data_IF_710119681642
#
_entry.id   IF_710119681642
#
_cell.length_a   1.000
_cell.length_b   1.000
_cell.length_c   1.000
_cell.angle_alpha   90.00
_cell.angle_beta   90.00
_cell.angle_gamma   90.00
#
_symmetry.space_group_name_H-M   'P 1'
#
loop_
_entity.id
_entity.type
_entity.pdbx_description
1 polymer ?
#
# COMPACT_ATOMS: atom_id res chain seq x y z
N UNK A 1 6.27 16.92 20.17
CA UNK A 1 4.99 16.86 18.80
C UNK A 1 5.98 16.42 17.83
N UNK A 2 5.13 15.96 16.66
CA UNK A 2 5.59 15.20 15.45
C UNK A 2 5.78 16.52 14.32
N UNK A 3 7.05 17.25 13.78
CA UNK A 3 6.59 17.95 12.92
C UNK A 3 6.82 17.47 11.97
N UNK A 4 6.18 17.45 10.61
CA UNK A 4 6.82 17.56 9.33
C UNK A 4 7.03 15.41 9.12
N UNK A 5 6.61 14.88 9.39
CA UNK A 5 6.73 13.19 9.76
C UNK A 5 5.41 12.70 8.86
N UNK A 6 5.57 11.45 8.63
CA UNK A 6 4.68 10.70 8.18
C UNK A 6 3.51 10.21 8.89
N UNK A 7 2.30 10.63 9.02
CA UNK A 7 1.36 10.38 9.87
C UNK A 7 0.69 9.19 9.23
N UNK A 8 0.63 8.35 8.32
CA UNK A 8 0.08 7.31 7.83
C UNK A 8 0.31 6.83 6.75
N UNK A 9 0.16 5.32 6.83
CA UNK A 9 1.00 4.32 5.07
C UNK A 9 -0.76 3.80 4.46
N UNK A 10 -0.36 3.55 3.52
CA UNK A 10 -1.78 2.50 2.86
C UNK A 10 -0.96 1.97 1.93
N UNK A 11 -1.64 0.85 1.71
CA UNK A 11 -1.47 -0.14 0.47
C UNK A 11 -2.11 0.30 -0.80
N UNK A 12 -2.08 0.54 -1.99
CA UNK A 12 -2.65 0.41 -3.16
C UNK A 12 -3.09 -1.09 -3.56
N UNK A 13 -3.75 -1.90 -3.72
CA UNK A 13 -4.40 -3.64 -3.87
C UNK A 13 -5.03 -3.63 -5.39
N UNK A 14 -4.54 -4.18 -6.67
CA UNK A 14 -4.89 -4.22 -7.89
C UNK A 14 -5.66 -5.25 -7.91
N UNK A 15 -6.41 -5.41 -9.08
CA UNK A 15 -7.53 -6.77 -9.22
C UNK A 15 -6.46 -7.29 -10.13
N UNK A 16 -6.52 -8.75 -9.75
CA UNK A 16 -6.00 -9.80 -10.19
C UNK A 16 -6.46 -10.36 -11.58
N UNK A 17 -7.32 -10.15 -11.66
CA UNK A 17 -8.66 -10.90 -12.62
C UNK A 17 -10.28 -10.68 -12.64
N UNK A 18 -10.48 -10.71 -13.82
CA UNK A 18 -11.94 -9.96 -14.04
C UNK A 18 -11.19 -8.91 -15.83
N UNK A 19 -12.87 -8.61 -16.17
CA UNK A 19 -12.63 -7.48 -17.09
C UNK A 19 -11.56 -6.16 -16.87
N UNK A 20 -11.66 -6.02 -15.33
CA UNK A 20 -11.27 -4.62 -15.32
C UNK A 20 -9.50 -5.05 -14.58
N UNK A 21 -8.88 -6.44 -14.55
CA UNK A 21 -7.37 -6.77 -13.82
C UNK A 21 -6.42 -5.58 -14.33
N UNK A 22 -5.87 -5.09 -13.18
CA UNK A 22 -4.59 -4.17 -13.11
C UNK A 22 -5.67 -2.98 -12.40
N UNK A 23 -7.02 -2.70 -12.61
CA UNK A 23 -7.25 -1.54 -11.44
C UNK A 23 -7.32 -1.67 -10.39
N UNK A 24 -7.41 -0.80 -9.64
CA UNK A 24 -7.77 -0.90 -7.81
C UNK A 24 -8.64 -1.63 -7.48
N UNK A 25 -8.08 -2.53 -6.62
CA UNK A 25 -9.11 -2.95 -6.03
C UNK A 25 -9.76 -2.04 -5.10
N UNK A 26 -8.59 -2.12 -3.76
CA UNK A 26 -9.10 -1.34 -2.73
C UNK A 26 -7.94 -0.75 -2.17
N UNK A 27 -8.28 0.00 -1.31
CA UNK A 27 -6.80 0.43 -0.44
C UNK A 27 -7.02 -0.22 1.12
N UNK A 28 -5.81 -0.41 1.84
CA UNK A 28 -5.57 -0.56 3.21
C UNK A 28 -5.03 0.28 3.83
N UNK A 29 -5.12 0.79 5.07
CA UNK A 29 -4.72 1.86 5.79
C UNK A 29 -3.88 1.42 6.96
N UNK A 30 -3.24 1.87 7.89
CA UNK A 30 -1.90 1.47 8.29
C UNK A 30 -1.34 2.39 9.07
N UNK A 31 -1.00 2.57 10.86
CA UNK A 31 -0.90 3.29 11.51
C UNK A 31 0.94 3.43 11.64
N UNK A 32 1.25 2.16 11.62
CA UNK A 32 2.62 1.98 11.60
C UNK A 32 3.40 1.36 10.13
N UNK A 33 4.69 1.81 9.75
CA UNK A 33 5.11 0.84 8.33
C UNK A 33 5.11 -0.31 8.58
N UNK A 34 5.86 -1.01 9.86
CA UNK A 34 5.78 -2.04 10.53
C UNK A 34 4.34 -2.78 10.11
N UNK A 35 3.38 -2.19 10.15
CA UNK A 35 1.71 -2.74 9.83
C UNK A 35 2.15 -2.73 8.33
N UNK A 36 2.36 -2.27 7.91
CA UNK A 36 2.36 -2.20 6.51
C UNK A 36 3.29 -3.11 5.94
N UNK A 37 4.03 -2.99 5.83
CA UNK A 37 4.94 -4.09 5.85
C UNK A 37 4.70 -5.56 5.60
N UNK A 38 4.16 -5.99 7.04
CA UNK A 38 4.03 -6.91 6.95
C UNK A 38 2.61 -7.50 6.17
N UNK A 39 1.45 -6.60 6.15
CA UNK A 39 0.44 -6.97 5.30
C UNK A 39 0.97 -7.12 3.86
N UNK A 40 1.95 -6.14 3.20
CA UNK A 40 2.71 -6.06 1.92
C UNK A 40 3.11 -7.83 1.98
N UNK A 41 3.98 -8.17 2.58
CA UNK A 41 4.76 -9.37 2.68
C UNK A 41 3.21 -10.51 2.11
N UNK A 42 2.40 -10.31 3.43
CA UNK A 42 1.19 -11.05 3.52
C UNK A 42 0.42 -11.28 1.50
N UNK A 43 0.49 -10.57 1.31
CA UNK A 43 -0.27 -10.07 -0.26
C UNK A 43 0.41 -10.58 -1.79
N UNK A 44 1.94 -10.31 -1.25
CA UNK A 44 2.67 -11.13 -2.01
C UNK A 44 3.20 -12.32 -2.30
N UNK A 45 3.11 -12.61 -0.82
CA UNK A 45 3.26 -14.21 -0.62
C UNK A 45 2.00 -15.32 -1.06
N UNK A 46 0.28 -14.58 -1.00
CA UNK A 46 -0.54 -15.38 -1.09
C UNK A 46 -0.86 -15.28 -2.30
N UNK A 47 -0.21 -14.69 -3.71
CA UNK A 47 -0.48 -15.18 -4.86
C UNK A 47 -2.12 -14.38 -5.46
N UNK A 48 -2.43 -14.04 -3.84
CA UNK A 48 -4.10 -13.27 -4.38
C UNK A 48 -3.75 -12.12 -5.66
N UNK A 49 -3.16 -11.19 -5.46
CA UNK A 49 -2.50 -10.63 -6.21
C UNK A 49 -1.67 -10.76 -7.25
N UNK A 50 -1.85 -10.77 -8.57
CA UNK A 50 -0.99 -10.55 -9.59
C UNK A 50 -0.20 -9.46 -9.74
N UNK A 51 -0.37 -8.93 -9.29
CA UNK A 51 0.20 -7.14 -9.31
C UNK A 51 0.35 -6.90 -8.20
N UNK A 52 1.88 -6.18 -8.20
CA UNK A 52 2.57 -6.17 -6.65
C UNK A 52 1.76 -4.95 -6.06
N UNK A 53 1.52 -5.07 -4.65
CA UNK A 53 0.65 -3.75 -4.16
C UNK A 53 1.94 -2.99 -4.10
N UNK A 54 1.28 -1.56 -4.10
CA UNK A 54 2.26 0.13 -4.21
C UNK A 54 2.04 0.27 -2.57
N UNK A 55 3.18 0.64 -2.06
CA UNK A 55 2.91 1.58 -0.63
C UNK A 55 3.27 2.73 -0.66
N UNK A 56 2.41 3.39 -0.16
CA UNK A 56 2.23 4.95 0.37
C UNK A 56 2.80 5.26 1.41
N UNK A 57 3.34 6.49 1.69
CA UNK A 57 2.97 7.26 3.23
C UNK A 57 2.37 8.70 2.85
N UNK A 58 1.54 8.77 4.19
CA UNK A 58 1.18 10.16 4.11
C UNK A 58 1.99 11.23 5.02
N UNK A 59 2.31 12.60 4.18
CA UNK A 59 3.30 13.17 4.79
C UNK A 59 2.19 14.75 4.82
N UNK A 60 2.75 15.62 5.21
CA UNK A 60 2.27 17.16 5.13
C UNK A 60 1.30 17.89 3.86
N UNK A 61 2.29 17.45 3.10
CA UNK A 61 1.68 17.76 1.49
C UNK A 61 1.04 16.98 0.81
N UNK A 62 0.90 15.48 1.05
CA UNK A 62 0.15 14.28 0.01
C UNK A 62 0.62 13.20 0.38
N UNK A 63 0.37 12.29 0.02
CA UNK A 63 0.46 10.88 -0.38
C UNK A 63 1.83 10.81 -1.41
N UNK A 64 2.64 10.07 -0.84
CA UNK A 64 4.08 9.75 -1.45
C UNK A 64 4.41 8.56 -1.54
N UNK A 65 4.75 7.85 -2.70
CA UNK A 65 4.87 6.23 -2.83
C UNK A 65 6.18 5.88 -2.35
N UNK A 66 6.19 4.38 -1.85
CA UNK A 66 7.26 4.54 -1.20
C UNK A 66 8.34 3.77 -2.45
N UNK A 67 9.08 3.36 -2.59
CA UNK A 67 10.13 3.12 -3.27
C UNK A 67 10.46 1.66 -2.59
N UNK A 68 10.67 0.41 -3.45
CA UNK A 68 11.26 -0.82 -3.06
C UNK A 68 10.16 -1.62 -2.82
N UNK A 69 8.70 -1.04 -2.87
CA UNK A 69 7.51 -1.91 -2.73
C UNK A 69 7.07 -2.42 -4.12
#
# INVERSE_FOLDING_TARGET
MVLGGVTMYKLRIYKLSGIDIGNLDHEEFFDTKEQMNKRYTELFESELYGLNPTAWEKKNDGWKRLEGY
#
